data_IF_375169065016
#
_entry.id   IF_375169065016
#
_cell.length_a   1.000
_cell.length_b   1.000
_cell.length_c   1.000
_cell.angle_alpha   90.00
_cell.angle_beta   90.00
_cell.angle_gamma   90.00
#
_symmetry.space_group_name_H-M   'P 1'
#
loop_
_entity.id
_entity.type
_entity.pdbx_description
1 polymer ?
#
# COMPACT_ATOMS: atom_id res chain seq x y z
N UNK A 1 -17.22 -8.24 0.14
CA UNK A 1 -15.94 -9.32 0.34
C UNK A 1 -14.82 -8.82 -0.46
N UNK A 2 -14.83 -7.79 -1.18
CA UNK A 2 -13.39 -7.37 -1.50
C UNK A 2 -12.54 -7.06 -0.80
N UNK A 3 -12.49 -6.52 0.48
CA UNK A 3 -11.94 -6.43 1.76
C UNK A 3 -11.14 -6.53 2.21
N UNK A 4 -11.60 -8.45 2.20
CA UNK A 4 -10.86 -9.74 2.82
C UNK A 4 -10.72 -10.49 1.71
N UNK A 5 -10.83 -10.62 0.47
CA UNK A 5 -11.26 -11.75 -0.50
C UNK A 5 -9.80 -11.40 -1.44
N UNK A 6 -10.30 -9.78 -1.52
CA UNK A 6 -9.39 -9.61 -2.59
C UNK A 6 -7.98 -10.00 -2.57
N UNK A 7 -6.89 -10.09 -3.30
CA UNK A 7 -5.65 -10.57 -3.18
C UNK A 7 -4.95 -8.52 -2.76
N UNK A 8 -3.92 -8.95 -2.65
CA UNK A 8 -3.01 -8.14 -2.20
C UNK A 8 -2.12 -7.80 -3.16
N UNK A 9 -2.47 -6.85 -4.39
CA UNK A 9 -1.71 -6.03 -5.06
C UNK A 9 -0.15 -5.79 -4.89
N UNK A 10 0.91 -6.33 -5.79
CA UNK A 10 2.23 -5.91 -5.34
C UNK A 10 2.58 -5.30 -6.66
N UNK A 11 4.09 -5.01 -6.97
CA UNK A 11 4.50 -4.75 -8.23
C UNK A 11 5.33 -5.64 -8.82
N UNK A 12 5.82 -6.75 -7.97
CA UNK A 12 6.20 -7.59 -8.42
C UNK A 12 5.73 -8.74 -7.56
N UNK A 13 5.24 -9.94 -8.40
CA UNK A 13 4.73 -11.18 -7.85
C UNK A 13 5.61 -12.02 -7.72
N UNK A 14 7.29 -11.86 -7.98
CA UNK A 14 7.92 -12.99 -7.43
C UNK A 14 8.54 -12.28 -6.10
N UNK A 15 8.24 -11.33 -5.50
CA UNK A 15 8.43 -10.64 -4.14
C UNK A 15 7.09 -10.55 -3.47
N UNK A 16 6.14 -11.35 -3.91
CA UNK A 16 5.36 -10.97 -2.77
C UNK A 16 5.04 -12.20 -1.46
N UNK A 17 5.83 -13.50 -1.45
CA UNK A 17 5.85 -13.88 -0.43
C UNK A 17 6.90 -13.41 1.01
N UNK A 18 7.92 -12.03 0.19
CA UNK A 18 8.78 -11.21 0.78
C UNK A 18 8.11 -10.08 2.24
N UNK A 19 6.40 -10.09 1.67
CA UNK A 19 5.36 -9.38 2.37
C UNK A 19 5.19 -9.67 3.86
N UNK A 20 5.28 -8.94 4.77
CA UNK A 20 5.39 -9.06 6.03
C UNK A 20 4.33 -9.39 6.74
N UNK A 21 3.58 -10.92 7.68
CA UNK A 21 2.87 -11.17 7.73
C UNK A 21 1.66 -10.08 8.47
N UNK A 22 2.38 -9.62 9.45
CA UNK A 22 1.38 -8.41 9.92
C UNK A 22 1.21 -7.32 8.89
N UNK A 23 1.88 -6.77 8.01
CA UNK A 23 1.42 -6.17 6.69
C UNK A 23 0.40 -6.89 6.16
N UNK A 24 0.42 -7.78 6.38
CA UNK A 24 -0.72 -8.63 4.96
C UNK A 24 -2.05 -8.52 6.65
N UNK A 25 -1.88 -8.61 7.07
CA UNK A 25 -3.14 -8.63 8.09
C UNK A 25 -3.39 -7.10 8.10
N UNK A 26 -2.27 -6.49 8.51
CA UNK A 26 -3.19 -4.90 8.39
C UNK A 26 -3.41 -4.39 7.32
N UNK A 27 -3.75 -4.68 5.88
CA UNK A 27 -3.91 -4.60 4.47
C UNK A 27 -5.24 -4.60 5.00
N UNK A 28 -5.93 -6.04 5.52
CA UNK A 28 -7.21 -6.36 5.12
C UNK A 28 -7.98 -6.04 6.22
N UNK A 29 -7.28 -5.62 7.20
CA UNK A 29 -8.21 -3.88 8.64
C UNK A 29 -8.08 -3.10 7.66
N UNK A 30 -7.58 -2.63 7.32
CA UNK A 30 -7.30 -1.06 6.65
C UNK A 30 -8.46 -1.20 5.63
N UNK A 31 -8.55 -1.65 4.60
CA UNK A 31 -9.76 -2.14 3.65
C UNK A 31 -10.78 -1.89 4.08
N UNK A 32 -10.94 -2.92 5.46
CA UNK A 32 -12.73 -3.04 5.80
C UNK A 32 -12.76 -1.67 6.64
N UNK A 33 -11.64 -0.53 7.38
CA UNK A 33 -12.04 0.69 7.42
C UNK A 33 -11.92 1.53 6.62
N UNK A 34 -11.58 1.59 5.59
CA UNK A 34 -11.62 2.23 4.35
C UNK A 34 -13.27 2.23 3.56
N UNK A 35 -13.33 0.85 3.45
CA UNK A 35 -14.81 0.36 2.83
C UNK A 35 -16.31 1.04 3.87
N UNK A 36 -15.79 1.06 5.55
CA UNK A 36 -16.76 1.75 6.22
C UNK A 36 -16.81 3.24 5.97
N UNK A 37 -15.81 3.56 5.42
CA UNK A 37 -15.65 5.69 5.19
C UNK A 37 -15.99 5.72 3.72
N UNK A 38 -16.22 4.44 3.19
CA UNK A 38 -17.07 4.81 1.70
C UNK A 38 -15.32 5.39 0.90
N UNK A 39 -14.39 4.90 1.14
CA UNK A 39 -12.66 4.94 0.20
C UNK A 39 -12.98 4.46 -0.74
N UNK A 40 -12.99 4.66 -2.33
CA UNK A 40 -12.51 4.02 -2.86
C UNK A 40 -10.81 4.50 -3.62
N UNK A 41 -9.89 4.09 -2.52
CA UNK A 41 -8.62 4.02 -3.15
C UNK A 41 -8.00 2.68 -2.09
N UNK A 42 -6.39 2.59 -2.83
CA UNK A 42 -5.98 1.76 -1.86
C UNK A 42 -5.18 2.50 -0.31
N UNK A 43 -5.78 1.77 0.72
CA UNK A 43 -4.66 1.70 1.65
C UNK A 43 -3.15 2.28 1.92
N UNK A 44 -2.49 3.08 3.09
CA UNK A 44 -1.06 2.99 3.47
C UNK A 44 -0.69 1.61 3.18
N UNK A 45 -1.23 0.98 4.19
CA UNK A 45 -0.30 -0.49 4.40
C UNK A 45 -0.66 -1.26 2.50
N UNK A 46 -1.51 -1.10 1.98
CA UNK A 46 -1.40 -1.50 0.54
C UNK A 46 -0.10 -0.81 -0.41
N UNK A 47 -0.24 0.78 -0.13
CA UNK A 47 0.98 1.34 -1.23
C UNK A 47 2.41 0.60 -0.35
N UNK A 48 2.14 0.65 1.09
CA UNK A 48 3.70 -0.33 1.55
C UNK A 48 3.94 -1.29 1.08
N UNK A 49 3.22 -2.42 1.06
CA UNK A 49 3.33 -3.38 0.28
C UNK A 49 3.79 -3.26 -1.26
N UNK A 50 2.91 -2.78 -1.77
CA UNK A 50 3.19 -2.49 -3.46
C UNK A 50 4.69 -2.10 -3.53
N UNK A 51 5.41 -0.86 -3.67
CA UNK A 51 6.41 -0.18 -3.33
C UNK A 51 7.45 -0.59 -2.62
N UNK A 52 7.37 -1.23 -1.61
CA UNK A 52 8.39 -2.68 -1.03
C UNK A 52 8.82 -3.49 -2.04
N UNK A 53 7.88 -4.11 -2.74
CA UNK A 53 8.29 -5.05 -3.57
C UNK A 53 8.65 -4.61 -5.29
N UNK A 54 8.35 -3.29 -5.43
CA UNK A 54 8.81 -2.16 -6.17
C UNK A 54 10.43 -2.18 -5.93
N UNK A 55 10.66 -1.49 -4.52
CA UNK A 55 12.19 -1.42 -4.57
C UNK A 55 13.19 -2.62 -4.31
N UNK A 56 12.98 -3.84 -4.40
CA UNK A 56 13.04 -4.83 -4.59
C UNK A 56 14.16 -5.19 -5.55
N UNK A 57 13.07 -5.02 -6.81
CA UNK A 57 13.18 -5.36 -8.17
C UNK A 57 14.48 -4.49 -8.82
N UNK A 58 14.71 -2.76 -8.37
CA UNK A 58 15.34 -2.18 -8.47
C UNK A 58 15.45 -0.91 -7.88
N UNK A 59 16.36 0.31 -7.94
CA UNK A 59 16.66 1.22 -6.86
C UNK A 59 15.62 2.28 -7.77
N UNK A 60 14.75 3.03 -6.86
CA UNK A 60 13.68 3.84 -7.12
C UNK A 60 14.03 5.31 -7.13
N UNK A 61 13.48 6.25 -8.37
CA UNK A 61 13.63 8.03 -7.87
C UNK A 61 14.01 8.54 -6.82
N UNK A 62 14.06 9.26 -6.14
CA UNK A 62 14.16 10.05 -5.02
C UNK A 62 12.74 10.51 -4.39
N UNK A 63 11.55 10.93 -5.33
CA UNK A 63 9.97 11.03 -5.15
C UNK A 63 9.54 9.39 -4.63
N UNK A 64 9.65 8.60 -5.16
CA UNK A 64 8.93 7.25 -5.28
C UNK A 64 9.96 7.11 -3.67
N UNK A 65 10.78 7.32 -3.48
CA UNK A 65 11.43 6.41 -2.02
C UNK A 65 11.07 7.31 -0.78
N UNK A 66 10.86 9.00 -1.50
CA UNK A 66 10.19 9.88 0.10
C UNK A 66 8.77 9.22 -0.10
N UNK A 67 8.13 8.66 -0.60
CA UNK A 67 6.51 8.36 -0.74
C UNK A 67 6.30 7.08 0.40
N UNK A 68 7.25 5.81 -0.04
CA UNK A 68 7.93 4.86 0.07
C UNK A 68 7.96 4.83 2.31
N UNK A 69 8.81 5.59 2.28
CA UNK A 69 9.43 5.79 3.39
C UNK A 69 8.30 7.09 4.50
N UNK A 70 7.71 7.54 3.74
CA UNK A 70 6.58 8.54 4.62
C UNK A 70 5.39 7.20 5.11
N UNK A 71 4.69 6.55 3.92
CA UNK A 71 4.15 5.64 3.66
C UNK A 71 3.99 4.46 4.95
N UNK A 72 5.55 4.63 4.82
CA UNK A 72 6.05 3.34 5.79
C UNK A 72 5.86 3.99 7.39
N UNK A 73 6.61 5.08 7.68
CA UNK A 73 6.36 5.95 8.52
C UNK A 73 4.86 6.15 9.35
N UNK A 74 3.90 6.51 8.54
CA UNK A 74 2.60 6.57 8.73
C UNK A 74 2.12 5.23 8.97
N UNK A 75 2.80 4.22 8.61
CA UNK A 75 2.32 2.78 8.63
C UNK A 75 2.38 2.27 9.71
N UNK A 76 3.26 2.42 10.79
CA UNK A 76 3.81 2.14 11.49
C UNK A 76 3.30 2.81 13.07
N UNK A 77 3.05 4.07 12.49
CA UNK A 77 2.33 4.96 13.69
C UNK A 77 1.18 4.32 13.73
N UNK A 78 0.08 4.58 12.90
CA UNK A 78 -1.28 3.97 12.88
C UNK A 78 -1.56 2.58 12.92
N UNK A 79 -0.75 1.55 12.61
CA UNK A 79 -1.05 0.32 12.77
C UNK A 79 -0.31 -0.65 13.75
N UNK A 80 0.84 -0.18 13.59
CA UNK A 80 1.84 -0.41 14.51
C UNK A 80 1.99 -0.13 16.04
N UNK A 81 1.71 1.09 16.31
CA UNK A 81 1.97 1.36 17.17
C UNK A 81 3.52 1.78 17.98
N UNK A 82 4.48 1.97 16.83
CA UNK A 82 5.71 2.00 16.64
C UNK A 82 6.37 3.53 16.33
N UNK A 83 6.97 3.63 16.87
CA UNK A 83 7.70 4.87 16.46
C UNK A 83 8.82 4.63 15.12
N UNK A 84 8.77 5.53 14.01
CA UNK A 84 9.68 5.04 13.01
C UNK A 84 11.10 5.20 12.71
N UNK A 85 11.69 4.59 12.46
CA UNK A 85 13.38 3.88 12.63
C UNK A 85 13.62 5.88 12.15
N UNK A 86 14.87 6.26 12.47
CA UNK A 86 15.46 6.98 12.14
C UNK A 86 15.83 7.17 10.30
N UNK A 87 15.79 8.21 9.61
CA UNK A 87 16.12 7.81 8.29
C UNK A 87 14.95 7.57 7.65
N UNK A 88 13.44 7.53 7.95
CA UNK A 88 12.68 7.53 7.17
C UNK A 88 11.97 8.78 6.88
N UNK A 89 11.46 9.02 6.03
CA UNK A 89 10.24 11.01 5.63
C UNK A 89 9.66 10.95 7.03
N UNK A 90 10.21 11.54 7.88
CA UNK A 90 9.26 11.71 9.25
C UNK A 90 8.36 12.98 9.30
N UNK A 91 8.34 13.88 8.37
CA UNK A 91 7.67 15.14 8.04
C UNK A 91 6.04 14.85 7.67
N UNK A 92 5.11 15.57 8.65
CA UNK A 92 3.88 15.65 8.57
C UNK A 92 3.07 15.25 7.20
N UNK A 93 3.26 16.30 6.41
CA UNK A 93 2.99 15.99 4.79
C UNK A 93 3.96 16.00 3.60
N UNK A 94 3.26 15.47 2.70
CA UNK A 94 4.26 14.89 1.44
C UNK A 94 4.24 16.47 0.66
N UNK A 95 5.23 16.26 -0.71
CA UNK A 95 5.02 17.47 -1.60
C UNK A 95 3.91 17.44 -2.32
N UNK A 96 3.41 18.69 -2.82
CA UNK A 96 2.36 18.43 -3.77
C UNK A 96 2.74 17.64 -5.17
N UNK A 97 3.30 17.42 -5.76
CA UNK A 97 3.78 16.83 -6.56
C UNK A 97 4.03 15.00 -5.98
N UNK A 98 4.66 14.70 -4.81
CA UNK A 98 4.29 13.19 -4.09
C UNK A 98 2.98 13.08 -3.82
N UNK A 99 2.20 13.90 -3.50
CA UNK A 99 0.61 13.46 -3.27
C UNK A 99 0.08 13.38 -4.60
N UNK A 100 0.32 14.26 -5.46
CA UNK A 100 -0.29 13.57 -6.76
C UNK A 100 0.02 12.57 -7.01
N UNK A 101 1.46 12.18 -7.13
CA UNK A 101 1.62 10.70 -7.22
C UNK A 101 1.46 10.28 -6.70
N UNK A 102 1.44 10.11 -5.22
CA UNK A 102 0.86 9.27 -4.15
C UNK A 102 -0.82 8.72 -4.37
N UNK A 103 -1.43 9.86 -4.93
CA UNK A 103 -2.93 9.78 -5.39
C UNK A 103 -3.58 9.23 -6.27
N UNK A 104 -2.70 8.62 -7.70
CA UNK A 104 -2.51 8.05 -8.54
C UNK A 104 -2.33 6.77 -8.34
N UNK A 105 -1.24 6.58 -7.73
CA UNK A 105 -0.66 5.05 -7.73
C UNK A 105 -1.66 4.48 -6.49
N UNK A 106 -2.37 5.34 -5.45
CA UNK A 106 -3.37 4.41 -4.55
C UNK A 106 -5.21 4.25 -5.83
N UNK A 107 -5.09 5.05 -6.48
CA UNK A 107 -5.84 4.74 -7.23
C UNK A 107 -5.32 3.38 -8.31
N UNK A 108 -4.07 3.37 -8.87
CA UNK A 108 -4.16 2.31 -9.34
C UNK A 108 -3.99 0.88 -8.94
N UNK A 109 -3.83 1.02 -7.48
CA UNK A 109 -3.52 -0.22 -7.13
C UNK A 109 -5.00 -0.73 -6.45
N UNK A 110 -5.92 0.26 -6.59
CA UNK A 110 -7.29 -0.05 -6.18
C UNK A 110 -8.43 -1.09 -7.14
N UNK A 111 -8.04 -0.16 -8.19
CA UNK A 111 -9.03 -0.66 -9.56
C UNK A 111 -8.12 -1.82 -10.15
N UNK A 112 -6.91 -2.31 -10.21
CA UNK A 112 -5.80 -3.10 -10.35
C UNK A 112 -6.84 -4.17 -9.30
N UNK A 113 -6.87 -4.32 -7.77
CA UNK A 113 -7.54 -4.81 -6.68
C UNK A 113 -8.94 -5.01 -7.27
N UNK A 114 -9.75 -4.39 -7.86
CA UNK A 114 -11.22 -4.72 -8.37
C UNK A 114 -10.91 -5.67 -9.33
N UNK A 115 -10.40 -5.03 -10.22
CA UNK A 115 -9.77 -6.06 -11.91
C UNK A 115 -9.95 -7.55 -11.40
N UNK A 116 -8.81 -7.57 -10.30
CA UNK A 116 -8.10 -8.82 -10.18
C UNK A 116 -9.57 -9.69 -9.52
N UNK A 117 -10.18 -9.12 -8.34
CA UNK A 117 -11.57 -9.65 -8.10
C UNK A 117 -12.06 -9.79 -8.56
N UNK A 118 -12.80 -9.70 -9.99
CA UNK A 118 -13.46 -9.71 -10.44
C UNK A 118 -13.26 -10.74 -11.58
N UNK A 119 -11.90 -11.13 -11.60
CA UNK A 119 -11.60 -12.34 -12.75
C UNK A 119 -11.58 -13.37 -12.07
N UNK A 120 -11.00 -13.30 -10.56
CA UNK A 120 -11.48 -14.44 -9.81
C UNK A 120 -12.69 -14.84 -9.46
N UNK A 121 -13.62 -14.19 -9.40
CA UNK A 121 -15.24 -14.47 -8.95
C UNK A 121 -15.72 -15.07 -10.72
N UNK A 122 -14.99 -14.98 -11.57
CA UNK A 122 -15.71 -15.48 -12.81
C UNK A 122 -15.67 -16.96 -12.67
N UNK A 123 -14.34 -17.15 -12.08
CA UNK A 123 -13.30 -18.91 -11.90
C UNK A 123 -14.02 -19.19 -10.68
N UNK A 124 -14.72 -19.51 -10.09
CA UNK A 124 -15.22 -20.12 -8.86
C UNK A 124 -14.54 -20.96 -8.21
#
# INVERSE_FOLDING_TARGET
MDALTAPVITFSTSWADMIPKNLKSNIYMARMLALMKGEETATIPEVVAYLMTRGFEAPMHGEWVNIVTWCAAKYQREYEHKEPPPGMVQREELSRDEERLLKMLRRDIYESRRKALKEILKHP
#
